data_IF_242914796428
#
_entry.id   IF_242914796428
#
_cell.length_a   1.000
_cell.length_b   1.000
_cell.length_c   1.000
_cell.angle_alpha   90.00
_cell.angle_beta   90.00
_cell.angle_gamma   90.00
#
_symmetry.space_group_name_H-M   'P 1'
#
loop_
_entity.id
_entity.type
_entity.pdbx_description
1 polymer ?
#
# COMPACT_ATOMS: atom_id res chain seq x y z
N UNK A 1 15.57 1.44 10.20
CA UNK A 1 14.20 0.80 9.73
C UNK A 1 14.29 -0.33 10.62
N UNK A 2 12.96 -0.11 11.63
CA UNK A 2 12.09 -1.74 11.87
C UNK A 2 11.68 -2.22 11.62
N UNK A 3 11.85 -3.81 11.27
CA UNK A 3 10.84 -4.66 10.44
C UNK A 3 9.63 -4.61 11.39
N UNK A 4 8.47 -4.28 10.44
CA UNK A 4 7.13 -4.14 10.94
C UNK A 4 6.42 -6.04 10.32
N UNK A 5 6.09 -6.43 11.69
CA UNK A 5 5.05 -7.71 11.83
C UNK A 5 3.65 -7.47 11.42
N UNK A 6 3.36 -7.33 9.81
CA UNK A 6 2.54 -6.88 9.07
C UNK A 6 1.39 -7.83 9.71
N UNK A 7 1.57 -9.31 9.96
CA UNK A 7 0.48 -10.16 10.57
C UNK A 7 0.04 -9.71 11.91
N UNK A 8 0.78 -9.20 12.64
CA UNK A 8 0.21 -8.35 14.02
C UNK A 8 -0.94 -7.20 14.37
N UNK A 9 -1.26 -6.47 12.43
CA UNK A 9 -1.56 -5.68 12.70
C UNK A 9 -3.66 -5.70 11.88
N UNK A 10 -4.55 -4.86 11.79
CA UNK A 10 -5.41 -4.90 11.37
C UNK A 10 -5.69 -3.93 10.19
N UNK A 11 -5.86 -4.74 9.10
CA UNK A 11 -6.20 -4.18 7.80
C UNK A 11 -8.09 -3.58 7.76
N UNK A 12 -8.25 -2.60 7.27
CA UNK A 12 -9.47 -2.44 6.73
C UNK A 12 -10.29 -3.14 5.87
N UNK A 13 -9.90 -4.39 5.51
CA UNK A 13 -10.74 -5.21 4.80
C UNK A 13 -10.87 -6.19 5.75
N UNK A 14 -10.36 -6.39 7.18
CA UNK A 14 -11.01 -7.08 7.87
C UNK A 14 -10.57 -8.41 8.58
N UNK A 15 -9.09 -8.77 7.76
CA UNK A 15 -8.28 -9.31 8.24
C UNK A 15 -6.64 -8.73 8.55
N UNK A 16 -5.87 -9.72 8.81
CA UNK A 16 -4.52 -9.15 9.18
C UNK A 16 -4.28 -8.29 7.48
N UNK A 17 -3.30 -7.46 8.21
CA UNK A 17 -2.14 -6.63 7.17
C UNK A 17 -1.27 -7.24 6.30
N UNK A 18 -1.09 -8.69 6.38
CA UNK A 18 0.06 -9.62 5.95
C UNK A 18 0.50 -9.55 4.33
N UNK A 19 -0.97 -9.27 3.79
CA UNK A 19 -1.01 -9.01 2.18
C UNK A 19 -0.41 -7.83 1.95
N UNK A 20 -0.58 -6.80 3.03
CA UNK A 20 -0.66 -5.54 2.44
C UNK A 20 1.13 -4.91 1.54
N UNK A 21 1.96 -5.22 2.10
CA UNK A 21 3.43 -5.23 1.23
C UNK A 21 3.09 -6.21 -0.21
N UNK A 22 2.21 -7.14 -0.18
CA UNK A 22 2.42 -7.69 -1.65
C UNK A 22 1.52 -6.70 -2.77
N UNK A 23 0.65 -6.05 -1.59
CA UNK A 23 -0.08 -4.64 -3.28
C UNK A 23 0.47 -4.27 -3.50
N UNK A 24 1.72 -3.27 -2.53
CA UNK A 24 2.37 -2.15 -2.37
C UNK A 24 3.56 -2.60 -3.55
N UNK A 25 4.12 -4.01 -3.66
CA UNK A 25 4.71 -4.83 -4.69
C UNK A 25 4.10 -4.82 -6.00
N UNK A 26 2.90 -5.37 -5.87
CA UNK A 26 2.26 -5.12 -7.50
C UNK A 26 2.18 -3.94 -8.19
N UNK A 27 1.64 -3.07 -7.09
CA UNK A 27 1.97 -1.66 -7.62
C UNK A 27 3.50 -0.78 -8.15
N UNK A 28 3.86 -1.09 -7.23
CA UNK A 28 5.28 -0.69 -7.93
C UNK A 28 6.40 -1.70 -9.07
N UNK A 29 5.98 -2.48 -9.39
CA UNK A 29 6.19 -3.06 -10.55
C UNK A 29 5.59 -3.32 -11.56
N UNK A 30 4.08 -2.11 -11.75
CA UNK A 30 3.71 -2.54 -12.60
C UNK A 30 4.10 -1.45 -13.30
N UNK A 31 4.06 -1.96 -15.13
CA UNK A 31 4.22 -1.24 -16.08
C UNK A 31 2.54 -0.13 -16.70
N UNK A 32 2.20 -0.50 -16.26
CA UNK A 32 0.75 -0.32 -16.91
C UNK A 32 -0.18 0.19 -16.01
N UNK A 33 -1.78 0.73 -15.67
CA UNK A 33 -2.65 0.39 -15.10
C UNK A 33 -3.33 -0.96 -15.13
N UNK A 34 -3.10 -1.64 -16.60
CA UNK A 34 -3.56 -2.88 -16.26
C UNK A 34 -2.91 -3.72 -15.91
N UNK A 35 -1.64 -3.84 -15.26
CA UNK A 35 -1.13 -4.72 -14.88
C UNK A 35 -1.65 -4.69 -12.80
N UNK A 36 -1.78 -2.81 -13.13
CA UNK A 36 -2.31 -3.24 -11.04
C UNK A 36 -3.96 -3.14 -10.80
N UNK A 37 -4.52 -4.16 -12.13
CA UNK A 37 -5.81 -4.93 -11.44
C UNK A 37 -6.46 -4.98 -10.49
N UNK A 38 -6.98 -5.35 -9.72
CA UNK A 38 -6.84 -5.95 -8.67
C UNK A 38 -6.25 -5.64 -7.61
N UNK A 39 -5.15 -4.53 -7.67
CA UNK A 39 -4.21 -4.27 -6.58
C UNK A 39 -4.66 -3.07 -6.07
N UNK A 40 -5.26 -2.66 -5.13
CA UNK A 40 -5.54 -1.58 -4.54
C UNK A 40 -5.40 -1.24 -3.03
N UNK A 41 -5.11 -0.10 -2.59
CA UNK A 41 -5.07 0.33 -1.06
C UNK A 41 -5.97 0.43 -0.69
N UNK A 42 -7.29 0.78 -1.14
CA UNK A 42 -8.50 1.30 -0.99
C UNK A 42 -9.25 0.57 -0.10
N UNK A 43 -9.91 0.69 0.76
CA UNK A 43 -10.22 -0.47 2.08
C UNK A 43 -9.02 -1.30 3.12
N UNK A 44 -7.68 -0.72 2.86
CA UNK A 44 -7.26 -1.57 3.51
C UNK A 44 -6.34 -0.28 4.77
N UNK A 45 -6.07 0.84 4.11
CA UNK A 45 -5.30 1.34 4.97
C UNK A 45 -5.97 2.61 5.51
N UNK A 46 -7.25 2.96 4.77
CA UNK A 46 -8.60 3.64 4.86
C UNK A 46 -9.54 3.39 4.81
N UNK A 47 -10.56 3.98 5.28
CA UNK A 47 -11.98 3.92 5.08
C UNK A 47 -13.22 4.62 5.08
N UNK A 48 -13.65 5.47 4.64
CA UNK A 48 -14.49 6.75 4.79
C UNK A 48 -13.85 7.97 6.08
N UNK A 49 -13.45 7.32 7.11
CA UNK A 49 -12.91 8.66 7.80
C UNK A 49 -12.43 7.63 9.44
N UNK A 50 -12.08 6.33 9.38
CA UNK A 50 -11.02 5.59 9.60
C UNK A 50 -9.61 4.98 8.97
N UNK A 51 -9.07 5.32 10.38
CA UNK A 51 -7.47 4.63 9.74
C UNK A 51 -7.27 3.51 10.39
N UNK A 52 -6.79 2.91 9.95
CA UNK A 52 -6.44 1.44 10.27
C UNK A 52 -5.09 1.47 10.87
N UNK A 53 -4.31 0.46 11.22
CA UNK A 53 -3.57 -0.05 12.32
C UNK A 53 -2.05 -0.22 11.44
N UNK A 54 -2.86 -0.71 10.31
CA UNK A 54 -1.49 -0.61 9.55
C UNK A 54 -1.15 0.24 8.31
N UNK A 55 -2.02 1.67 8.66
CA UNK A 55 -1.72 3.05 7.94
C UNK A 55 -0.45 3.67 8.78
N UNK A 56 -0.45 3.84 9.09
CA UNK A 56 1.53 4.11 9.73
C UNK A 56 2.57 3.34 8.93
N UNK A 57 2.75 2.15 9.33
CA UNK A 57 3.84 1.10 8.41
C UNK A 57 3.65 1.67 6.68
N UNK A 58 2.12 1.38 6.22
CA UNK A 58 2.55 1.49 5.18
C UNK A 58 2.57 2.52 4.30
N UNK A 59 2.39 3.95 5.40
CA UNK A 59 2.55 5.17 4.67
C UNK A 59 4.46 5.27 4.55
N UNK A 60 5.08 4.59 5.31
CA UNK A 60 6.40 4.71 5.78
C UNK A 60 6.97 4.04 4.10
N UNK A 61 6.43 2.99 3.84
CA UNK A 61 6.84 2.22 3.00
C UNK A 61 6.51 2.82 1.46
N UNK A 62 5.37 3.76 1.48
CA UNK A 62 5.17 3.71 0.34
C UNK A 62 6.11 5.29 0.07
N UNK A 63 6.48 6.08 0.55
CA UNK A 63 7.44 7.27 1.14
C UNK A 63 8.90 6.79 0.87
N UNK A 64 9.06 5.92 1.31
CA UNK A 64 10.69 5.03 0.70
C UNK A 64 10.43 4.59 -0.16
N UNK A 65 9.12 4.18 -1.37
CA UNK A 65 9.29 3.48 -2.56
C UNK A 65 9.14 4.98 -3.27
N UNK A 66 9.03 5.95 -3.01
CA UNK A 66 8.63 6.93 -3.92
C UNK A 66 10.11 7.78 -4.08
N UNK A 67 11.08 7.47 -3.55
CA UNK A 67 12.32 8.00 -3.41
C UNK A 67 13.30 7.32 -4.41
N UNK A 68 12.46 5.97 -5.40
CA UNK A 68 12.96 5.08 -6.58
C UNK A 68 12.61 5.54 -7.40
N UNK A 69 12.66 5.00 -8.76
CA UNK A 69 12.09 4.68 -10.19
C UNK A 69 11.56 3.51 -10.34
N UNK A 70 10.24 4.05 -10.38
CA UNK A 70 8.71 2.90 -11.38
C UNK A 70 7.80 3.77 -12.16
N UNK A 71 6.71 3.58 -12.75
CA UNK A 71 6.29 3.93 -13.73
C UNK A 71 5.36 4.97 -13.08
N UNK A 72 5.30 5.78 -14.29
CA UNK A 72 3.92 7.21 -13.62
C UNK A 72 2.92 6.54 -12.80
N UNK A 73 2.29 6.01 -13.81
CA UNK A 73 1.01 4.80 -13.16
C UNK A 73 0.68 4.92 -11.97
N UNK A 74 1.90 4.26 -11.57
CA UNK A 74 2.40 3.21 -10.12
C UNK A 74 2.51 4.40 -9.20
N UNK A 75 3.17 5.52 -9.37
CA UNK A 75 3.23 6.73 -8.67
C UNK A 75 2.22 7.39 -8.63
N UNK A 76 1.62 7.95 -9.41
CA UNK A 76 0.14 7.90 -9.40
C UNK A 76 -0.60 7.38 -8.51
N UNK A 77 -0.72 6.36 -8.19
CA UNK A 77 -1.75 5.42 -7.60
C UNK A 77 -0.86 5.95 -5.92
N UNK A 78 0.01 5.57 -5.44
CA UNK A 78 0.85 5.58 -3.94
C UNK A 78 0.66 7.09 -3.23
N UNK A 79 0.96 8.19 -4.21
CA UNK A 79 0.47 9.42 -3.86
C UNK A 79 -1.19 10.02 -3.56
N UNK A 80 -1.92 9.42 -4.14
CA UNK A 80 -3.17 9.15 -3.84
C UNK A 80 -3.93 8.61 -2.60
N UNK A 81 -2.87 8.05 -2.53
CA UNK A 81 -2.95 7.03 -0.54
C UNK A 81 -2.52 7.74 0.34
N UNK A 82 -1.84 9.22 0.21
CA UNK A 82 -1.27 9.91 1.01
C UNK A 82 -2.15 10.75 1.24
#
# INVERSE_FOLDING_TARGET
MRRVDWASLKCGCGDSAEHVPLLIEAIITAETNQDMIGYTLDGHVEESTIIFECTPPTVGVIMAALADDFSAPARGVLLQTL
#
